data_IF_862526878598
#
_entry.id   IF_862526878598
#
_cell.length_a   1.000
_cell.length_b   1.000
_cell.length_c   1.000
_cell.angle_alpha   90.00
_cell.angle_beta   90.00
_cell.angle_gamma   90.00
#
_symmetry.space_group_name_H-M   'P 1'
#
loop_
_entity.id
_entity.type
_entity.pdbx_description
1 polymer ?
#
# COMPACT_ATOMS: atom_id res chain seq x y z
N UNK A 1 1.29 15.16 -16.37
CA UNK A 1 1.28 13.97 -16.44
C UNK A 1 2.47 13.36 -15.81
N UNK A 2 2.50 12.22 -15.24
CA UNK A 2 3.75 11.41 -14.28
C UNK A 2 4.73 11.31 -15.56
N UNK A 3 4.59 11.59 -16.37
CA UNK A 3 6.17 10.97 -17.73
C UNK A 3 7.76 11.26 -16.96
N UNK A 4 7.60 12.17 -16.59
CA UNK A 4 9.19 13.04 -15.84
C UNK A 4 9.28 11.54 -14.92
N UNK A 5 8.48 11.69 -13.79
CA UNK A 5 8.86 10.73 -12.81
C UNK A 5 9.11 9.40 -13.40
N UNK A 6 8.56 8.81 -14.06
CA UNK A 6 8.55 7.51 -14.74
C UNK A 6 9.50 7.26 -15.19
N UNK A 7 10.55 8.34 -16.69
CA UNK A 7 11.68 8.55 -17.31
C UNK A 7 12.75 8.73 -15.93
N UNK A 8 13.04 9.09 -14.68
CA UNK A 8 13.28 9.30 -13.73
C UNK A 8 14.15 8.63 -13.10
N UNK A 9 12.96 7.16 -12.85
CA UNK A 9 13.49 6.18 -12.58
C UNK A 9 14.60 5.20 -13.12
N UNK A 10 15.61 5.11 -12.27
CA UNK A 10 16.82 4.21 -13.08
C UNK A 10 16.71 2.60 -12.58
N UNK A 11 17.09 1.93 -13.86
CA UNK A 11 17.21 0.96 -13.40
C UNK A 11 17.55 0.09 -11.81
N UNK A 12 18.97 0.57 -11.58
CA UNK A 12 19.21 0.50 -9.88
C UNK A 12 17.90 1.21 -8.85
N UNK A 13 16.87 2.28 -9.13
CA UNK A 13 16.12 2.51 -8.35
C UNK A 13 15.15 1.20 -8.46
N UNK A 14 15.14 0.69 -9.35
CA UNK A 14 13.76 -0.37 -9.42
C UNK A 14 14.57 -1.59 -8.65
N UNK A 15 15.66 -2.08 -8.95
CA UNK A 15 16.52 -3.22 -8.75
C UNK A 15 16.67 -3.78 -6.88
N UNK A 16 17.32 -2.21 -6.72
CA UNK A 16 17.49 -2.35 -5.07
C UNK A 16 16.24 -2.41 -4.02
N UNK A 17 15.04 -2.55 -4.88
CA UNK A 17 13.82 -2.54 -3.92
C UNK A 17 13.59 -1.09 -3.29
N UNK A 18 13.80 -0.43 -3.53
CA UNK A 18 13.48 1.40 -3.20
C UNK A 18 12.26 1.11 -3.62
N UNK A 19 11.92 1.35 -5.00
CA UNK A 19 10.68 1.61 -5.35
C UNK A 19 9.31 0.87 -4.80
N UNK A 20 10.15 -0.59 -4.81
CA UNK A 20 9.03 -1.75 -4.44
C UNK A 20 8.08 -1.32 -2.80
N UNK A 21 8.70 -0.35 -2.18
CA UNK A 21 8.50 -0.08 -1.00
C UNK A 21 7.17 0.87 -0.72
N UNK A 22 7.37 2.13 -2.03
CA UNK A 22 6.36 3.02 -1.78
C UNK A 22 4.77 2.68 -2.61
N UNK A 23 4.16 3.02 -1.94
CA UNK A 23 2.62 3.37 -2.78
C UNK A 23 2.40 4.19 -3.64
N UNK A 24 2.54 3.96 -5.45
CA UNK A 24 2.67 5.07 -6.29
C UNK A 24 1.13 5.38 -6.38
N UNK A 25 0.62 6.43 -6.40
CA UNK A 25 -0.84 6.78 -6.13
C UNK A 25 -0.63 7.51 -7.18
N UNK A 26 -1.49 7.65 -8.56
CA UNK A 26 -1.58 8.41 -10.10
C UNK A 26 -3.00 9.15 -9.79
N UNK A 27 -2.58 10.84 -9.99
CA UNK A 27 -3.77 11.62 -10.08
C UNK A 27 -4.01 11.64 -11.44
N UNK A 28 -5.32 11.72 -12.04
CA UNK A 28 -5.44 12.33 -12.94
C UNK A 28 -5.22 13.67 -13.65
N UNK A 29 -5.95 13.94 -14.82
CA UNK A 29 -5.37 15.87 -15.12
C UNK A 29 -6.26 16.92 -13.95
N UNK A 30 -4.87 17.54 -13.75
CA UNK A 30 -5.63 18.67 -12.82
C UNK A 30 -6.89 19.79 -13.23
N UNK A 31 -7.83 19.56 -12.50
CA UNK A 31 -9.38 19.97 -12.71
C UNK A 31 -8.66 21.58 -12.51
N UNK A 32 -9.47 22.78 -13.03
CA UNK A 32 -9.56 23.86 -12.66
C UNK A 32 -9.23 24.58 -11.24
N UNK A 33 -8.02 25.63 -11.19
CA UNK A 33 -8.07 25.76 -9.87
C UNK A 33 -8.87 26.73 -9.08
N UNK A 34 -9.96 26.30 -7.49
CA UNK A 34 -10.72 27.11 -7.06
C UNK A 34 -10.07 27.41 -5.99
N UNK A 35 -10.58 28.88 -5.42
CA UNK A 35 -9.97 29.13 -4.45
C UNK A 35 -11.29 28.73 -3.50
N UNK A 36 -10.69 27.82 -2.58
CA UNK A 36 -11.81 27.22 -1.68
C UNK A 36 -11.16 28.62 -0.50
N UNK A 37 -12.61 28.29 0.11
CA UNK A 37 -12.54 29.15 1.34
C UNK A 37 -11.86 28.58 2.32
N UNK A 38 -11.42 28.74 3.38
CA UNK A 38 -10.55 28.20 4.81
C UNK A 38 -12.06 28.06 5.45
N UNK A 39 -11.91 26.38 5.35
CA UNK A 39 -12.89 25.66 6.11
C UNK A 39 -12.43 25.22 7.52
N UNK A 40 -13.28 25.57 8.96
CA UNK A 40 -12.44 24.46 9.67
C UNK A 40 -12.31 23.16 9.39
N UNK A 41 -11.43 22.26 9.90
CA UNK A 41 -11.34 20.66 9.98
C UNK A 41 -13.07 20.05 10.65
N UNK A 42 -13.12 19.39 10.38
CA UNK A 42 -14.19 18.56 10.41
C UNK A 42 -13.81 17.47 12.27
N UNK A 43 -15.05 17.68 12.82
CA UNK A 43 -14.78 17.19 14.31
C UNK A 43 -14.20 15.83 14.61
N UNK A 44 -14.46 14.65 13.49
CA UNK A 44 -14.53 13.28 13.34
C UNK A 44 -12.88 13.17 12.90
N UNK A 45 -12.41 14.23 11.92
CA UNK A 45 -11.06 14.50 11.88
C UNK A 45 -10.33 14.59 13.06
N UNK A 46 -10.65 15.54 13.60
CA UNK A 46 -9.61 16.25 14.77
C UNK A 46 -9.73 14.95 16.00
N UNK A 47 -11.20 14.68 16.33
CA UNK A 47 -11.28 13.43 17.15
C UNK A 47 -10.19 12.25 16.82
N UNK A 48 -10.46 11.93 15.77
CA UNK A 48 -9.14 11.11 14.89
C UNK A 48 -7.79 11.24 15.07
N UNK A 49 -7.38 12.32 15.13
CA UNK A 49 -6.47 12.80 14.71
C UNK A 49 -5.54 13.03 16.20
N UNK A 50 -6.36 13.09 17.37
CA UNK A 50 -5.93 13.50 18.60
C UNK A 50 -6.08 12.01 19.36
N UNK A 51 -7.08 10.93 18.79
CA UNK A 51 -6.54 9.45 19.17
C UNK A 51 -5.80 8.77 18.93
N UNK A 52 -5.01 9.41 17.74
CA UNK A 52 -3.84 8.65 17.56
C UNK A 52 -2.59 9.34 17.89
N UNK A 53 -2.26 10.50 18.43
CA UNK A 53 -1.67 11.11 18.58
C UNK A 53 -1.41 10.98 20.26
N UNK A 54 -2.66 10.37 21.15
CA UNK A 54 -2.69 10.30 22.48
C UNK A 54 -2.57 8.89 22.42
N UNK A 55 -2.43 7.72 21.35
CA UNK A 55 -2.28 6.07 21.59
C UNK A 55 -1.09 5.69 21.99
N UNK A 56 -0.70 5.42 22.75
CA UNK A 56 0.13 4.40 23.25
C UNK A 56 0.43 3.16 23.87
N UNK A 57 0.49 2.52 22.72
CA UNK A 57 0.24 0.70 22.82
C UNK A 57 1.36 0.84 23.52
N UNK A 58 1.59 0.49 24.40
CA UNK A 58 2.65 -0.22 25.15
C UNK A 58 4.12 -0.53 25.12
N UNK A 59 4.47 0.66 24.15
CA UNK A 59 5.53 1.74 23.30
C UNK A 59 5.61 2.99 23.63
N UNK A 60 6.42 3.40 24.07
CA UNK A 60 7.24 4.58 24.13
C UNK A 60 8.74 4.42 23.31
N UNK A 61 9.22 5.16 22.83
CA UNK A 61 10.82 5.77 22.61
C UNK A 61 11.39 5.26 23.72
N UNK A 62 10.76 5.78 24.61
CA UNK A 62 11.62 5.29 25.80
C UNK A 62 11.24 3.63 26.43
N UNK A 63 10.55 3.34 25.92
CA UNK A 63 10.63 1.60 26.66
C UNK A 63 11.27 0.71 25.43
N UNK A 64 12.57 0.29 26.11
CA UNK A 64 13.39 -0.84 25.16
C UNK A 64 12.87 -1.61 24.41
N UNK A 65 11.75 -2.61 24.50
CA UNK A 65 10.75 -3.54 23.85
C UNK A 65 9.88 -3.36 24.05
N UNK A 66 9.29 -2.25 23.05
CA UNK A 66 7.56 -2.25 23.67
C UNK A 66 7.05 -3.06 23.04
N UNK A 67 6.03 -4.05 23.53
CA UNK A 67 4.68 -4.82 23.16
C UNK A 67 4.03 -4.44 22.08
N UNK A 68 4.05 -4.64 20.83
CA UNK A 68 2.98 -4.37 19.66
C UNK A 68 2.00 -5.01 19.83
N UNK A 69 1.10 -4.07 19.83
CA UNK A 69 -0.72 -4.26 19.86
C UNK A 69 -1.27 -5.59 18.56
N UNK A 70 -1.22 -6.43 18.73
CA UNK A 70 -1.83 -7.35 17.59
C UNK A 70 -3.57 -6.98 17.05
N UNK A 71 -3.54 -6.89 15.84
CA UNK A 71 -4.59 -6.78 15.49
C UNK A 71 -5.17 -8.20 14.81
N UNK A 72 -6.77 -9.18 15.34
CA UNK A 72 -7.03 -10.56 14.64
C UNK A 72 -7.57 -10.25 13.20
N UNK A 73 -7.68 -10.79 12.40
CA UNK A 73 -8.10 -11.24 11.24
C UNK A 73 -9.08 -12.24 11.14
N UNK A 74 -10.47 -12.20 10.29
CA UNK A 74 -11.63 -13.14 10.25
C UNK A 74 -10.71 -14.19 9.60
N UNK A 75 -11.20 -15.57 9.43
CA UNK A 75 -11.04 -16.59 9.20
C UNK A 75 -10.90 -16.67 7.52
N UNK A 76 -11.98 -15.76 6.83
CA UNK A 76 -12.46 -14.99 5.77
C UNK A 76 -11.27 -14.50 5.06
N UNK A 77 -11.12 -13.19 6.02
CA UNK A 77 -10.11 -12.23 5.70
C UNK A 77 -8.47 -12.92 5.49
N UNK A 78 -8.13 -14.01 6.13
CA UNK A 78 -7.11 -14.58 6.39
C UNK A 78 -7.08 -15.72 5.25
N UNK A 79 -7.58 -16.10 4.68
CA UNK A 79 -7.77 -17.08 3.57
C UNK A 79 -8.03 -16.39 2.73
N UNK A 80 -8.26 -14.88 1.89
CA UNK A 80 -8.44 -14.29 0.86
C UNK A 80 -6.66 -13.68 0.61
N UNK A 81 -6.30 -13.31 2.35
CA UNK A 81 -5.17 -12.64 2.32
C UNK A 81 -3.95 -14.20 1.78
N UNK A 82 -3.58 -14.96 2.22
CA UNK A 82 -3.00 -15.87 1.43
C UNK A 82 -4.03 -16.68 0.16
N UNK A 83 -4.73 -16.38 -0.41
CA UNK A 83 -4.80 -16.83 -2.01
C UNK A 83 -4.42 -15.18 -2.77
N UNK A 84 -4.24 -14.28 -2.26
CA UNK A 84 -3.31 -13.26 -2.94
C UNK A 84 -2.13 -13.55 -2.73
N UNK A 85 -1.36 -14.28 -1.65
CA UNK A 85 0.16 -14.47 -1.11
C UNK A 85 0.50 -15.18 -2.54
N UNK A 86 -0.63 -16.89 -2.77
CA UNK A 86 -0.27 -17.71 -3.14
C UNK A 86 -0.26 -17.10 -5.05
N UNK A 87 -1.13 -16.21 -5.27
CA UNK A 87 -0.83 -15.55 -6.45
C UNK A 87 0.21 -14.60 -7.24
N UNK A 88 0.48 -13.97 -6.29
CA UNK A 88 1.65 -12.96 -5.72
C UNK A 88 3.36 -14.10 -6.32
N UNK A 89 3.51 -14.90 -5.51
CA UNK A 89 4.84 -15.70 -5.05
C UNK A 89 4.80 -16.61 -6.13
N UNK A 90 3.09 -17.27 -6.54
CA UNK A 90 3.37 -18.54 -7.55
C UNK A 90 3.12 -18.21 -8.83
N UNK A 91 2.40 -17.19 -9.26
CA UNK A 91 1.92 -17.03 -10.52
C UNK A 91 3.27 -15.37 -10.74
N UNK A 92 2.64 -14.43 -10.26
CA UNK A 92 3.69 -12.99 -10.53
C UNK A 92 4.87 -13.47 -11.14
N UNK A 93 5.53 -13.50 -9.29
CA UNK A 93 6.96 -13.88 -8.93
C UNK A 93 7.50 -14.43 -10.24
N UNK A 94 6.92 -15.91 -10.26
CA UNK A 94 7.67 -16.86 -10.96
C UNK A 94 7.78 -16.52 -12.53
N UNK A 95 6.75 -15.60 -12.92
CA UNK A 95 6.77 -15.53 -14.47
C UNK A 95 8.23 -14.26 -14.51
N UNK A 96 8.10 -13.52 -13.86
CA UNK A 96 9.18 -12.05 -13.69
C UNK A 96 10.58 -13.30 -13.43
N UNK A 97 10.64 -14.19 -12.81
CA UNK A 97 11.58 -14.98 -12.95
C UNK A 97 12.38 -15.45 -13.59
N UNK A 98 11.30 -16.16 -14.65
CA UNK A 98 11.54 -17.09 -15.76
C UNK A 98 11.23 -16.09 -17.05
N UNK A 99 11.21 -14.97 -17.04
CA UNK A 99 11.79 -14.01 -17.64
C UNK A 99 12.83 -13.14 -17.48
N UNK A 100 13.45 -13.37 -16.52
CA UNK A 100 15.27 -12.30 -16.00
C UNK A 100 13.99 -10.85 -15.79
N UNK A 101 13.19 -10.68 -15.10
CA UNK A 101 12.66 -9.41 -14.95
C UNK A 101 12.88 -9.21 -13.40
N UNK A 102 14.23 -8.60 -13.30
CA UNK A 102 14.68 -8.19 -11.71
C UNK A 102 13.61 -7.47 -11.18
N UNK A 103 13.29 -6.28 -11.93
CA UNK A 103 12.70 -4.59 -11.52
C UNK A 103 11.02 -5.40 -11.01
N UNK A 104 10.65 -6.17 -12.08
CA UNK A 104 9.08 -7.42 -11.56
C UNK A 104 9.29 -8.00 -10.75
N UNK A 105 10.33 -8.82 -9.88
CA UNK A 105 10.60 -9.60 -9.10
C UNK A 105 10.66 -8.78 -7.76
N UNK A 106 11.51 -7.67 -7.73
CA UNK A 106 11.81 -6.69 -6.56
C UNK A 106 9.84 -5.63 -6.25
N UNK A 107 9.16 -5.48 -7.33
CA UNK A 107 8.00 -5.05 -7.14
C UNK A 107 7.11 -6.19 -6.42
N UNK A 108 6.94 -7.36 -6.95
CA UNK A 108 6.38 -8.68 -6.34
C UNK A 108 6.81 -9.39 -5.20
N UNK A 109 7.65 -9.27 -4.94
CA UNK A 109 8.28 -9.95 -3.54
C UNK A 109 8.13 -8.88 -2.25
N UNK A 110 7.35 -7.61 -2.70
CA UNK A 110 6.54 -6.69 -1.49
C UNK A 110 4.85 -6.30 -1.35
N UNK A 111 4.48 -7.29 -2.83
CA UNK A 111 2.75 -6.73 -2.70
C UNK A 111 2.23 -7.20 -1.72
N UNK A 112 2.81 -8.68 -1.37
CA UNK A 112 1.64 -8.81 0.34
C UNK A 112 2.20 -8.45 1.34
N UNK A 113 2.93 -8.39 1.48
CA UNK A 113 3.33 -7.01 2.48
C UNK A 113 2.74 -5.77 2.71
N UNK A 114 2.78 -4.99 1.48
CA UNK A 114 2.02 -4.31 1.17
C UNK A 114 0.65 -4.45 1.71
N UNK A 115 -0.09 -4.99 0.61
CA UNK A 115 -1.34 -5.59 1.08
C UNK A 115 -2.09 -5.85 2.72
N UNK A 116 -0.90 -6.51 3.14
CA UNK A 116 -1.27 -6.59 4.71
C UNK A 116 -1.02 -5.42 5.68
N UNK A 117 -0.16 -4.32 5.29
CA UNK A 117 -0.54 -2.90 5.90
C UNK A 117 -1.33 -2.29 5.61
N UNK A 118 -1.87 -1.95 4.07
CA UNK A 118 -3.33 -1.45 3.60
C UNK A 118 -4.74 -2.04 4.43
N UNK A 119 -4.21 -3.50 4.67
CA UNK A 119 -5.86 -4.19 5.20
C UNK A 119 -5.51 -3.87 6.81
N UNK A 120 -4.42 -3.84 7.61
CA UNK A 120 -4.53 -3.07 9.14
C UNK A 120 -4.90 -1.46 9.08
N UNK A 121 -4.24 -0.67 7.60
CA UNK A 121 -4.65 0.39 7.80
C UNK A 121 -6.50 0.90 7.79
N UNK A 122 -6.68 0.26 6.68
CA UNK A 122 -8.45 -0.16 6.71
C UNK A 122 -8.93 -0.19 8.28
N UNK A 123 -8.86 -1.32 8.46
CA UNK A 123 -9.23 -1.92 8.94
C UNK A 123 -9.18 -0.76 11.29
N UNK A 124 -7.96 -0.09 11.20
CA UNK A 124 -8.11 0.72 11.54
C UNK A 124 -8.73 2.19 11.64
N UNK A 125 -8.50 2.20 10.14
CA UNK A 125 -9.98 3.67 9.73
C UNK A 125 -11.40 3.29 9.95
N UNK A 126 -12.06 1.88 10.38
CA UNK A 126 -13.16 1.52 10.90
C UNK A 126 -13.43 1.41 11.68
N UNK A 127 -12.50 0.85 12.85
CA UNK A 127 -12.59 0.73 14.25
C UNK A 127 -11.34 1.02 14.76
N UNK A 128 -10.84 2.06 15.55
CA UNK A 128 -9.52 2.35 15.71
C UNK A 128 -9.06 1.58 17.38
N UNK A 129 -9.97 1.62 18.14
CA UNK A 129 -10.06 1.12 19.53
C UNK A 129 -9.92 -0.50 19.51
N UNK A 130 -11.07 -1.17 18.83
CA UNK A 130 -10.79 -2.49 18.36
C UNK A 130 -10.96 -2.85 16.66
N UNK A 131 -9.95 -2.99 16.43
CA UNK A 131 -9.63 -2.81 14.80
C UNK A 131 -9.39 -4.67 14.47
N UNK A 132 -10.24 -4.79 13.63
CA UNK A 132 -10.24 -6.26 13.03
C UNK A 132 -10.14 -6.64 11.36
N UNK A 133 -9.32 -7.13 10.80
CA UNK A 133 -9.00 -7.10 9.41
C UNK A 133 -10.10 -8.05 9.30
N UNK A 134 -10.92 -7.66 8.62
CA UNK A 134 -12.51 -8.03 7.65
C UNK A 134 -12.29 -8.55 6.56
N UNK A 135 -12.98 -9.16 5.76
CA UNK A 135 -12.73 -10.03 4.56
C UNK A 135 -12.87 -8.48 3.39
N UNK A 136 -13.56 -7.38 3.75
CA UNK A 136 -13.56 -6.23 2.70
C UNK A 136 -12.01 -5.27 3.15
N UNK A 137 -11.80 -5.35 3.81
CA UNK A 137 -10.28 -4.83 4.00
C UNK A 137 -9.44 -5.69 3.17
N UNK A 138 -9.54 -7.12 3.84
CA UNK A 138 -8.37 -7.66 3.16
C UNK A 138 -8.62 -7.74 1.30
N UNK A 139 -9.73 -7.99 1.05
CA UNK A 139 -10.37 -7.34 -0.91
C UNK A 139 -9.54 -6.75 -0.97
N UNK A 140 -10.08 -5.32 -0.70
CA UNK A 140 -9.77 -3.69 -0.47
C UNK A 140 -8.43 -3.77 -0.78
N UNK A 141 -7.61 -4.28 0.09
CA UNK A 141 -5.83 -4.06 -0.10
C UNK A 141 -5.61 -4.74 -1.10
N UNK A 142 -5.86 -6.03 -1.62
CA UNK A 142 -5.14 -6.95 -2.45
C UNK A 142 -6.03 -6.55 -3.78
N UNK A 143 -7.12 -6.00 -4.18
CA UNK A 143 -7.58 -5.74 -5.27
C UNK A 143 -6.18 -4.82 -5.95
N UNK A 144 -5.70 -5.03 -6.82
CA UNK A 144 -4.84 -4.37 -8.03
C UNK A 144 -5.95 -2.97 -8.35
N UNK A 145 -5.41 -2.14 -8.21
CA UNK A 145 -6.17 -0.45 -8.56
C UNK A 145 -5.50 -0.53 -9.60
N UNK A 146 -6.29 -0.45 -11.10
CA UNK A 146 -5.92 -0.16 -11.64
C UNK A 146 -5.89 1.72 -11.99
N UNK A 147 -4.61 1.72 -12.15
CA UNK A 147 -4.64 2.98 -12.45
C UNK A 147 -4.43 2.93 -13.83
N UNK A 148 -5.65 3.23 -14.60
CA UNK A 148 -6.10 3.15 -15.94
C UNK A 148 -4.65 3.60 -16.67
N UNK A 149 -3.84 2.65 -17.45
CA UNK A 149 -2.84 2.29 -18.18
C UNK A 149 -1.73 2.12 -17.18
N UNK A 150 -1.70 2.62 -15.97
CA UNK A 150 -0.58 2.74 -15.05
C UNK A 150 0.37 1.45 -15.11
N UNK A 151 -0.43 0.41 -14.86
CA UNK A 151 0.49 -1.19 -15.22
C UNK A 151 1.59 -1.20 -16.52
N UNK A 152 1.01 -0.62 -17.58
CA UNK A 152 1.24 -0.74 -19.15
C UNK A 152 2.41 0.33 -18.69
N UNK A 153 2.48 1.24 -18.52
CA UNK A 153 3.37 2.62 -18.18
C UNK A 153 4.64 2.04 -17.12
N UNK A 154 4.12 1.53 -15.84
CA UNK A 154 5.78 1.01 -15.02
C UNK A 154 6.17 -0.01 -15.31
N UNK A 155 5.31 -1.09 -16.57
CA UNK A 155 5.80 -1.80 -16.55
C UNK A 155 6.14 -2.27 -17.74
N UNK A 156 5.42 -1.67 -18.76
CA UNK A 156 5.47 -1.51 -20.35
C UNK A 156 6.68 -1.10 -20.81
N UNK A 157 7.22 0.44 -20.62
CA UNK A 157 7.83 1.23 -21.30
C UNK A 157 9.03 1.04 -20.71
N UNK A 158 9.78 0.81 -19.28
CA UNK A 158 10.78 0.74 -19.36
C UNK A 158 11.47 -0.69 -19.19
N UNK A 159 10.37 -1.79 -19.57
CA UNK A 159 10.96 -3.37 -19.91
C UNK A 159 11.10 -3.51 -21.43
N UNK A 160 11.23 -2.51 -22.32
CA UNK A 160 11.15 -2.22 -23.49
C UNK A 160 12.82 -1.83 -24.28
N UNK A 161 12.98 -1.19 -23.44
CA UNK A 161 14.48 -0.47 -23.82
C UNK A 161 15.43 -1.31 -24.01
#
# INVERSE_FOLDING_TARGET
>A
MPKHFYESLSSRLLTNGFLARFLVLECGARGEGRDEAVRPLPEPIREAARWWADFRPGGNLSEEYPEPRLVPATKDATASLHAFRRRVDDTEYMACQANQDEAGMAVWARCYEKARRLALIYACSVNREEPVITLPAAEWASTPRPAPDAADALYGSALRG
#
